data_IF_206390446138
#
_entry.id   IF_206390446138
#
_cell.length_a   1.000
_cell.length_b   1.000
_cell.length_c   1.000
_cell.angle_alpha   90.00
_cell.angle_beta   90.00
_cell.angle_gamma   90.00
#
_symmetry.space_group_name_H-M   'P 1'
#
loop_
_entity.id
_entity.type
_entity.pdbx_description
1 polymer ?
#
# COMPACT_ATOMS: atom_id res chain seq x y z
N UNK A 1 13.73 -6.55 -11.88
CA UNK A 1 13.30 -6.60 -10.06
C UNK A 1 12.20 -5.63 -9.64
N UNK A 2 11.17 -5.91 -9.13
CA UNK A 2 9.48 -5.51 -9.46
C UNK A 2 10.15 -4.08 -8.32
N UNK A 3 9.91 -3.14 -8.71
CA UNK A 3 10.01 -2.22 -7.82
C UNK A 3 9.18 -2.22 -6.72
N UNK A 4 7.51 -2.66 -6.76
CA UNK A 4 7.11 -2.92 -5.52
C UNK A 4 7.92 -3.83 -4.44
N UNK A 5 9.11 -4.13 -4.65
CA UNK A 5 9.95 -4.33 -3.20
C UNK A 5 10.55 -3.26 -2.32
N UNK A 6 10.63 -2.24 -3.12
CA UNK A 6 10.86 -1.48 -2.33
C UNK A 6 10.27 -0.68 -1.24
N UNK A 7 9.02 -0.75 -1.09
CA UNK A 7 7.89 -0.63 -0.18
C UNK A 7 8.48 -1.28 1.12
N UNK A 8 8.60 -2.96 0.47
CA UNK A 8 8.96 -3.68 1.86
C UNK A 8 9.54 -3.46 3.25
N UNK A 9 10.93 -2.41 2.94
CA UNK A 9 11.39 -1.82 4.46
C UNK A 9 10.36 -1.18 4.93
N UNK A 10 9.62 0.24 4.47
CA UNK A 10 8.50 1.06 5.38
C UNK A 10 7.51 0.33 5.76
N UNK A 11 7.04 -0.69 5.33
CA UNK A 11 6.13 -1.89 5.30
C UNK A 11 6.58 -2.58 6.56
N UNK A 12 7.34 -3.08 6.84
CA UNK A 12 8.04 -4.24 8.01
C UNK A 12 8.48 -2.97 9.28
N UNK A 13 9.09 -1.48 8.80
CA UNK A 13 8.97 -0.09 9.72
C UNK A 13 7.47 -0.14 10.43
N UNK A 14 6.62 0.00 9.46
CA UNK A 14 5.52 0.58 10.07
C UNK A 14 4.67 -0.94 10.96
N UNK A 15 4.87 -1.98 10.64
CA UNK A 15 4.58 -3.33 10.95
C UNK A 15 5.12 -3.17 12.86
N UNK A 16 6.54 -2.95 12.57
CA UNK A 16 7.11 -3.07 13.92
C UNK A 16 6.71 -1.91 14.71
N UNK A 17 6.34 -0.57 14.07
CA UNK A 17 5.76 0.60 14.77
C UNK A 17 4.41 0.28 15.88
N UNK A 18 3.50 -0.97 15.18
CA UNK A 18 2.16 -1.46 15.82
C UNK A 18 3.25 -1.95 17.48
N UNK A 19 4.08 -2.36 17.73
CA UNK A 19 4.37 -2.74 18.93
C UNK A 19 4.29 -1.56 19.51
N UNK A 20 4.61 -0.45 19.18
CA UNK A 20 4.50 0.37 20.47
C UNK A 20 3.11 1.35 20.18
N UNK A 21 2.15 1.50 18.97
CA UNK A 21 1.16 2.11 18.82
C UNK A 21 0.27 0.98 18.57
N UNK A 22 -0.88 0.65 19.28
CA UNK A 22 -1.95 -0.05 18.93
C UNK A 22 -3.24 0.33 18.40
N UNK A 23 -3.47 1.82 18.22
CA UNK A 23 -4.20 2.64 18.22
C UNK A 23 -5.34 2.17 16.70
N UNK A 24 -6.35 2.07 16.07
CA UNK A 24 -7.16 1.71 14.85
C UNK A 24 -6.64 2.56 13.98
N UNK A 25 -6.51 4.08 14.22
CA UNK A 25 -5.74 5.04 13.45
C UNK A 25 -4.22 4.51 12.29
N UNK A 26 -3.73 3.50 13.96
CA UNK A 26 -2.47 3.05 13.00
C UNK A 26 -2.04 1.74 12.33
N UNK A 27 -3.66 1.36 12.72
CA UNK A 27 -3.39 -0.28 12.26
C UNK A 27 -4.23 -0.13 11.13
N UNK A 28 -5.29 0.23 10.91
CA UNK A 28 -5.78 0.90 9.60
C UNK A 28 -4.61 0.85 8.25
N UNK A 29 -4.44 2.45 7.86
CA UNK A 29 -3.18 2.21 7.26
C UNK A 29 -2.41 0.98 6.91
N UNK A 30 -1.67 0.47 8.00
CA UNK A 30 -0.94 -0.64 7.85
C UNK A 30 -1.64 -1.92 7.28
N UNK A 31 -2.95 -1.82 7.48
CA UNK A 31 -3.28 -3.13 7.08
C UNK A 31 -3.89 -2.55 5.51
N UNK A 32 -4.24 -1.97 5.29
CA UNK A 32 -4.32 -1.34 3.64
C UNK A 32 -3.03 -1.62 2.97
N UNK A 33 -1.70 -1.13 3.41
CA UNK A 33 -0.72 -1.21 3.01
C UNK A 33 -0.90 -2.57 2.31
N UNK A 34 -0.53 -3.15 3.68
CA UNK A 34 -0.54 -4.71 3.45
C UNK A 34 -1.10 -5.56 2.29
N UNK A 35 -2.32 -4.96 2.84
CA UNK A 35 -3.36 -5.85 1.30
C UNK A 35 -2.83 -5.02 0.02
N UNK A 36 -2.51 -4.04 -0.28
CA UNK A 36 -2.22 -3.19 -1.45
C UNK A 36 -0.92 -4.01 -1.89
N UNK A 37 -0.04 -4.11 -0.72
CA UNK A 37 1.24 -4.88 -1.72
C UNK A 37 1.50 -6.71 -1.91
N UNK A 38 0.48 -6.82 -1.23
CA UNK A 38 -0.08 -8.15 -1.54
C UNK A 38 -1.15 -8.39 -2.60
N UNK A 39 -2.15 -7.53 -2.87
CA UNK A 39 -2.78 -7.55 -4.31
C UNK A 39 -1.85 -7.49 -5.49
N UNK A 40 -1.12 -6.36 -5.80
CA UNK A 40 -0.28 -5.71 -6.45
C UNK A 40 1.02 -6.87 -6.82
N UNK A 41 1.49 -7.75 -5.87
CA UNK A 41 2.41 -8.66 -5.77
C UNK A 41 1.84 -9.96 -6.48
N UNK A 42 0.64 -10.11 -6.24
CA UNK A 42 0.07 -11.58 -6.71
C UNK A 42 -0.76 -11.21 -8.31
N UNK A 43 -1.01 -10.50 -8.21
CA UNK A 43 -2.60 -10.04 -9.73
C UNK A 43 -1.63 -8.60 -10.08
N UNK A 44 -0.94 -8.06 -9.80
CA UNK A 44 -0.16 -6.62 -10.28
C UNK A 44 0.34 -6.87 -11.76
N UNK A 45 0.18 -5.67 -12.53
CA UNK A 45 0.34 -5.47 -13.66
C UNK A 45 1.82 -5.88 -14.30
N UNK A 46 2.40 -6.31 -15.28
CA UNK A 46 3.69 -5.85 -15.89
C UNK A 46 4.79 -4.47 -16.06
N UNK A 47 3.08 -3.67 -16.10
CA UNK A 47 3.68 -2.43 -16.14
C UNK A 47 4.69 -1.38 -14.83
N UNK A 48 5.78 -1.10 -15.08
CA UNK A 48 6.65 -0.74 -14.32
C UNK A 48 6.41 0.22 -13.71
N UNK A 49 5.53 1.01 -14.43
CA UNK A 49 4.54 2.63 -13.84
C UNK A 49 4.07 2.45 -12.74
N UNK A 50 3.08 1.28 -12.80
CA UNK A 50 2.21 1.08 -11.85
C UNK A 50 2.52 0.50 -10.20
N UNK A 51 3.93 -0.62 -11.02
CA UNK A 51 4.43 -0.78 -9.68
C UNK A 51 5.00 0.33 -8.86
N UNK A 52 5.58 1.21 -9.24
CA UNK A 52 6.67 2.49 -9.16
C UNK A 52 5.36 2.90 -8.43
N UNK A 53 4.51 3.65 -8.49
CA UNK A 53 3.65 4.05 -8.36
C UNK A 53 3.10 3.63 -6.88
N UNK A 54 2.30 2.42 -6.59
CA UNK A 54 1.80 1.79 -5.64
C UNK A 54 3.10 1.29 -4.36
N UNK A 55 4.24 1.10 -4.76
CA UNK A 55 5.75 1.27 -4.16
C UNK A 55 5.79 2.51 -3.45
N UNK A 56 5.88 3.77 -4.01
CA UNK A 56 5.65 4.95 -3.53
C UNK A 56 4.49 5.19 -2.38
N UNK A 57 3.34 5.29 -3.09
CA UNK A 57 2.44 4.69 -2.01
C UNK A 57 2.19 4.66 -0.77
N UNK A 58 2.88 3.05 -0.69
CA UNK A 58 3.00 2.22 0.49
C UNK A 58 3.86 2.79 1.32
N UNK A 59 5.41 2.86 0.74
CA UNK A 59 6.00 4.05 1.33
C UNK A 59 5.71 5.21 2.26
N UNK A 60 5.36 6.15 1.20
CA UNK A 60 4.43 7.75 1.81
C UNK A 60 3.66 7.32 3.17
N UNK A 61 2.74 6.33 2.68
CA UNK A 61 1.86 6.21 3.66
C UNK A 61 1.96 5.96 5.35
N UNK A 62 3.14 4.77 4.93
CA UNK A 62 4.01 4.39 5.81
C UNK A 62 4.90 4.87 6.92
N UNK A 63 5.24 6.36 6.52
CA UNK A 63 6.02 7.17 6.51
C UNK A 63 5.46 8.04 7.63
N UNK A 64 4.39 8.15 7.08
CA UNK A 64 3.62 9.69 7.42
C UNK A 64 2.43 9.29 8.68
N UNK A 65 2.58 7.66 9.18
CA UNK A 65 1.99 6.90 10.30
C UNK A 65 2.20 7.73 11.42
N UNK A 66 3.55 7.61 11.69
CA UNK A 66 3.85 8.85 12.92
C UNK A 66 3.77 10.33 13.20
N UNK A 67 3.72 10.66 12.02
CA UNK A 67 3.59 12.26 11.79
C UNK A 67 2.41 12.78 11.82
N UNK A 68 1.32 11.88 10.53
CA UNK A 68 0.05 12.78 10.57
C UNK A 68 -0.76 11.78 10.27
N UNK A 69 -1.82 10.71 11.20
CA UNK A 69 -2.29 9.26 11.18
C UNK A 69 -3.67 9.71 10.14
N UNK A 70 -3.87 10.98 10.23
CA UNK A 70 -5.31 11.27 8.88
C UNK A 70 -5.05 11.31 7.57
N UNK A 71 -3.85 11.55 7.45
CA UNK A 71 -2.84 11.58 6.16
C UNK A 71 -2.60 10.35 5.53
N UNK A 72 -2.03 9.90 6.65
CA UNK A 72 -1.15 8.06 6.20
C UNK A 72 -3.11 7.23 5.71
N UNK A 73 -3.77 7.27 6.74
CA UNK A 73 -4.61 6.76 6.54
C UNK A 73 -5.54 7.19 5.32
N UNK A 74 -5.71 8.29 4.94
CA UNK A 74 -6.43 8.73 3.33
C UNK A 74 -5.44 8.35 2.30
N UNK A 75 -4.77 8.69 2.36
CA UNK A 75 -2.99 8.12 1.08
C UNK A 75 -3.59 6.58 1.32
N UNK A 76 -3.07 5.97 2.13
CA UNK A 76 -3.27 4.51 2.28
C UNK A 76 -4.48 3.82 1.50
N UNK A 77 -5.78 4.35 2.01
CA UNK A 77 -6.80 4.36 1.08
C UNK A 77 -7.11 4.45 -0.15
N UNK A 78 -6.54 5.45 -0.47
CA UNK A 78 -6.59 6.39 -1.52
C UNK A 78 -5.59 5.03 -2.90
N UNK A 79 -4.60 4.53 -2.50
CA UNK A 79 -3.85 3.76 -3.04
C UNK A 79 -4.79 2.25 -3.09
N UNK A 80 -5.25 1.50 -2.35
CA UNK A 80 -5.68 0.91 -2.28
C UNK A 80 -6.62 0.56 -3.23
N UNK A 81 -7.83 1.87 -3.15
CA UNK A 81 -9.20 2.14 -4.40
C UNK A 81 -8.33 2.00 -5.58
N UNK A 82 -7.55 2.41 -5.65
CA UNK A 82 -6.80 2.34 -7.02
C UNK A 82 -6.14 1.46 -7.66
N UNK A 83 -5.76 0.45 -6.60
CA UNK A 83 -4.95 -1.10 -6.82
C UNK A 83 -6.47 -1.90 -7.13
N UNK A 84 -7.62 -2.09 -6.40
CA UNK A 84 -8.87 -2.54 -6.73
C UNK A 84 -9.02 -2.26 -8.18
N UNK A 85 -9.29 -0.81 -8.46
CA UNK A 85 -9.82 -0.63 -9.78
C UNK A 85 -9.05 -0.69 -10.69
N UNK A 86 -8.05 -0.83 -10.94
CA UNK A 86 -6.87 -1.37 -11.42
C UNK A 86 -7.02 -2.70 -11.94
N UNK A 87 -7.03 -3.79 -10.78
CA UNK A 87 -7.27 -5.18 -11.02
C UNK A 87 -8.41 -5.46 -11.81
N UNK A 88 -9.69 -4.57 -11.24
CA UNK A 88 -11.34 -4.76 -11.77
C UNK A 88 -10.71 -4.46 -12.93
N UNK A 89 -10.43 -3.61 -13.40
CA UNK A 89 -10.73 -3.10 -15.27
C UNK A 89 -9.77 -4.21 -15.74
N UNK A 90 -8.65 -4.59 -15.11
CA UNK A 90 -7.72 -6.02 -15.45
C UNK A 90 -8.32 -6.87 -16.02
N UNK A 91 -9.46 -7.49 -14.50
CA UNK A 91 -10.05 -8.87 -15.17
C UNK A 91 -11.41 -8.71 -15.50
N UNK A 92 -12.35 -7.55 -15.84
CA UNK A 92 -13.20 -7.33 -16.23
C UNK A 92 -13.68 -7.07 -17.33
N UNK A 93 -12.11 -6.48 -17.98
CA UNK A 93 -12.36 -5.97 -19.74
C UNK A 93 -11.23 -6.73 -20.11
N UNK A 94 -10.74 -7.93 -19.53
CA UNK A 94 -9.55 -9.08 -20.48
C UNK A 94 -10.54 -9.90 -20.92
N UNK A 95 -12.05 -10.39 -20.11
CA UNK A 95 -13.14 -10.89 -20.66
C UNK A 95 -13.81 -10.31 -22.37
#
# INVERSE_FOLDING_TARGET
MRKLLYALPFLILATGFLMVDFRPAVIVPITLNWLTFWLEYRYGSESKEGDELIALGISMSSVLIPAHQAFAELLAFVIFVLELTALFVKFKLRD
#
